data_IF_791250534337
#
_entry.id   IF_791250534337
#
_cell.length_a   1.000
_cell.length_b   1.000
_cell.length_c   1.000
_cell.angle_alpha   90.00
_cell.angle_beta   90.00
_cell.angle_gamma   90.00
#
_symmetry.space_group_name_H-M   'P 1'
#
loop_
_entity.id
_entity.type
_entity.pdbx_description
1 polymer ?
#
# COMPACT_ATOMS: atom_id res chain seq x y z
N UNK A 1 23.40 11.68 -6.09
CA UNK A 1 21.86 12.17 -6.39
C UNK A 1 20.69 11.39 -5.53
N UNK A 2 19.92 12.15 -4.35
CA UNK A 2 18.81 11.30 -3.77
C UNK A 2 17.90 10.64 -5.30
N UNK A 3 17.77 9.01 -4.87
CA UNK A 3 17.14 8.67 -5.83
C UNK A 3 15.39 8.84 -5.59
N UNK A 4 14.83 9.33 -6.55
CA UNK A 4 13.20 9.79 -6.91
C UNK A 4 12.76 7.98 -6.94
N UNK A 5 11.81 8.20 -5.88
CA UNK A 5 10.79 7.47 -5.95
C UNK A 5 9.71 7.34 -6.69
N UNK A 6 9.69 6.75 -7.90
CA UNK A 6 8.53 6.91 -9.02
C UNK A 6 7.25 5.60 -8.87
N UNK A 7 6.49 5.54 -10.28
CA UNK A 7 5.85 4.20 -10.15
C UNK A 7 6.08 3.14 -10.26
N UNK A 8 7.60 2.46 -10.58
CA UNK A 8 8.56 1.47 -10.50
C UNK A 8 8.86 1.03 -9.14
N UNK A 9 8.71 2.29 -8.59
CA UNK A 9 9.47 1.92 -7.00
C UNK A 9 7.91 1.44 -6.57
N UNK A 10 6.81 1.70 -6.26
CA UNK A 10 5.53 1.74 -5.66
C UNK A 10 5.05 0.32 -6.72
N UNK A 11 5.20 -0.09 -7.46
CA UNK A 11 5.14 -1.55 -8.19
C UNK A 11 6.07 -2.46 -7.32
N UNK A 12 7.45 -2.35 -7.35
CA UNK A 12 8.35 -3.05 -6.79
C UNK A 12 8.09 -2.99 -5.29
N UNK A 13 7.61 -1.92 -4.32
CA UNK A 13 7.16 -1.78 -3.18
C UNK A 13 5.97 -2.85 -3.14
N UNK A 14 4.98 -2.76 -3.98
CA UNK A 14 3.82 -3.79 -4.02
C UNK A 14 3.92 -4.96 -3.68
N UNK A 15 4.92 -5.43 -4.76
CA UNK A 15 5.46 -6.86 -5.04
C UNK A 15 5.81 -7.40 -3.49
N UNK A 16 6.88 -6.29 -3.03
CA UNK A 16 7.58 -7.08 -1.61
C UNK A 16 6.04 -7.17 -0.57
N UNK A 17 5.01 -6.12 -0.33
CA UNK A 17 3.93 -6.41 0.47
C UNK A 17 2.96 -7.33 0.25
N UNK A 18 2.70 -7.55 -1.05
CA UNK A 18 2.54 -9.14 -1.74
C UNK A 18 3.36 -10.20 -0.75
N UNK A 19 4.07 -10.50 -0.99
CA UNK A 19 5.47 -11.59 -0.40
C UNK A 19 5.33 -11.44 1.17
N UNK A 20 5.20 -10.52 1.62
CA UNK A 20 5.21 -10.51 2.97
C UNK A 20 3.96 -11.22 3.20
N UNK A 21 2.77 -11.12 2.84
CA UNK A 21 1.39 -11.14 3.56
C UNK A 21 1.32 -12.71 3.16
N UNK A 22 1.83 -12.75 1.62
CA UNK A 22 1.72 -14.47 1.54
C UNK A 22 2.73 -15.41 2.76
N UNK A 23 4.19 -15.14 3.15
CA UNK A 23 5.10 -15.24 4.01
C UNK A 23 4.21 -15.47 5.73
N UNK A 24 2.97 -14.47 5.56
CA UNK A 24 2.66 -14.26 7.14
C UNK A 24 1.28 -15.44 6.99
N UNK A 25 0.63 -15.19 5.99
CA UNK A 25 0.01 -16.60 5.76
C UNK A 25 0.32 -17.78 5.98
N UNK A 26 1.70 -18.24 5.28
CA UNK A 26 1.99 -19.34 5.12
C UNK A 26 2.38 -19.88 6.55
N UNK A 27 3.07 -18.92 7.48
CA UNK A 27 3.76 -19.28 8.86
C UNK A 27 2.36 -19.45 9.56
N UNK A 28 1.94 -18.88 9.76
CA UNK A 28 0.31 -18.90 10.46
C UNK A 28 0.17 -20.10 10.29
N UNK A 29 -0.61 -20.43 8.99
CA UNK A 29 -0.81 -22.34 8.47
C UNK A 29 -0.16 -23.28 8.76
N UNK A 30 1.07 -23.18 9.26
CA UNK A 30 1.98 -23.88 9.48
C UNK A 30 2.11 -23.79 11.46
N UNK A 31 1.49 -22.90 11.64
CA UNK A 31 1.68 -22.94 12.86
C UNK A 31 0.69 -23.55 13.67
N UNK A 32 -0.43 -23.29 13.18
CA UNK A 32 -1.91 -23.87 12.95
C UNK A 32 -1.59 -25.40 12.53
N UNK A 33 -0.95 -25.66 11.78
CA UNK A 33 -1.03 -27.39 11.66
C UNK A 33 -0.16 -28.04 13.13
N UNK A 34 0.71 -27.51 13.43
CA UNK A 34 2.07 -28.05 14.30
C UNK A 34 0.86 -27.83 15.45
N UNK A 35 0.18 -27.03 16.00
CA UNK A 35 -0.60 -26.92 16.98
C UNK A 35 -1.66 -28.07 17.04
N UNK A 36 -2.56 -28.27 15.72
CA UNK A 36 -3.17 -29.63 15.57
C UNK A 36 -2.24 -30.95 15.66
N UNK A 37 -1.44 -31.38 14.94
CA UNK A 37 -0.27 -32.42 15.66
C UNK A 37 0.10 -32.66 16.76
N UNK A 38 0.53 -31.32 17.76
CA UNK A 38 0.47 -31.66 18.81
C UNK A 38 -0.47 -31.56 19.66
N UNK A 39 -1.95 -31.61 19.55
CA UNK A 39 -2.86 -31.69 20.26
C UNK A 39 -3.55 -30.25 21.28
N UNK A 40 -2.12 -29.19 20.80
CA UNK A 40 -2.79 -28.18 21.79
C UNK A 40 -3.44 -27.16 20.88
N UNK A 41 -4.02 -25.80 21.74
CA UNK A 41 -5.12 -25.38 21.36
C UNK A 41 -4.76 -24.07 20.30
N UNK A 42 -5.04 -24.25 19.47
CA UNK A 42 -4.61 -22.81 18.77
C UNK A 42 -5.69 -21.58 18.88
N UNK A 43 -4.44 -20.28 18.72
CA UNK A 43 -5.15 -19.41 19.22
C UNK A 43 -4.80 -18.35 18.18
N UNK A 44 -5.65 -18.02 16.92
CA UNK A 44 -5.35 -17.33 16.07
C UNK A 44 -4.77 -15.82 16.62
N UNK A 45 -3.42 -15.48 15.83
CA UNK A 45 -3.24 -14.07 16.06
C UNK A 45 -3.88 -13.27 15.39
N UNK A 46 -4.73 -11.90 16.45
CA UNK A 46 -5.45 -11.24 15.62
C UNK A 46 -4.86 -10.31 14.70
N UNK A 47 -4.73 -10.46 13.33
CA UNK A 47 -3.84 -9.37 12.41
C UNK A 47 -4.81 -8.18 12.88
N UNK A 48 -3.78 -6.94 13.13
CA UNK A 48 -4.03 -5.78 13.39
C UNK A 48 -4.85 -5.80 11.96
N UNK A 49 -5.94 -4.53 12.10
CA UNK A 49 -6.91 -4.44 11.14
C UNK A 49 -6.60 -2.81 10.49
N UNK A 50 -4.93 -2.94 10.79
CA UNK A 50 -4.38 -1.59 10.18
C UNK A 50 -4.40 -1.84 8.85
N UNK A 51 -5.68 -0.70 7.99
CA UNK A 51 -5.82 -0.09 7.35
C UNK A 51 -4.83 -0.74 5.84
N UNK A 52 -4.61 -1.73 5.36
CA UNK A 52 -3.61 -2.31 5.45
C UNK A 52 -3.26 -1.62 3.86
N UNK A 53 -1.87 -1.29 3.79
CA UNK A 53 -0.98 -0.77 2.60
C UNK A 53 -1.55 -1.33 1.50
N UNK A 54 -1.40 -2.83 1.78
CA UNK A 54 -2.11 -3.05 0.58
C UNK A 54 -3.84 -2.49 -0.02
N UNK A 55 -4.20 -2.22 0.49
CA UNK A 55 -5.38 -1.96 0.10
C UNK A 55 -5.43 -0.42 -0.27
N UNK A 56 -4.85 0.37 0.53
CA UNK A 56 -4.82 1.66 0.03
C UNK A 56 -4.08 1.55 -1.53
N UNK A 57 -3.12 0.57 -1.76
CA UNK A 57 -2.69 0.27 -3.06
C UNK A 57 -3.38 -0.37 -3.91
N UNK A 58 -4.09 -1.38 -3.66
CA UNK A 58 -4.53 -2.36 -4.92
C UNK A 58 -6.30 -2.58 -4.55
N UNK A 59 -7.08 -2.17 -3.65
CA UNK A 59 -7.84 -2.32 -3.59
C UNK A 59 -9.05 -1.48 -4.26
N UNK A 60 -10.15 -2.05 -4.42
CA UNK A 60 -11.72 -0.86 -5.12
C UNK A 60 -12.14 -0.77 -4.36
N UNK A 61 -12.98 1.04 -4.50
CA UNK A 61 -12.92 1.27 -5.96
C UNK A 61 -11.64 2.53 -6.18
N UNK A 62 -11.20 3.21 -4.96
CA UNK A 62 -10.36 4.36 -4.79
C UNK A 62 -8.83 3.72 -4.65
N UNK A 63 -8.29 2.62 -4.74
CA UNK A 63 -6.97 2.46 -4.48
C UNK A 63 -6.16 3.32 -5.22
N UNK A 64 -4.80 3.83 -4.83
CA UNK A 64 -3.43 4.75 -5.72
C UNK A 64 -3.53 3.90 -6.86
N UNK A 65 -3.82 3.02 -7.32
CA UNK A 65 -3.12 2.05 -8.89
C UNK A 65 -4.89 2.31 -9.49
N UNK A 66 -6.24 2.45 -8.72
CA UNK A 66 -7.58 2.39 -9.32
C UNK A 66 -7.64 3.84 -9.93
N UNK A 67 -6.82 4.93 -9.03
CA UNK A 67 -6.90 6.00 -9.59
C UNK A 67 -6.25 6.25 -10.46
N UNK A 68 -4.65 5.94 -10.44
CA UNK A 68 -4.11 5.75 -11.85
C UNK A 68 -4.56 5.42 -12.71
N UNK A 69 -4.89 4.30 -12.78
CA UNK A 69 -5.78 3.40 -13.98
C UNK A 69 -7.05 4.36 -14.57
N UNK A 70 -7.64 4.71 -13.55
CA UNK A 70 -8.79 5.45 -14.06
C UNK A 70 -8.11 7.35 -14.78
N UNK A 71 -7.26 7.85 -14.40
CA UNK A 71 -6.55 8.93 -14.78
C UNK A 71 -6.34 8.53 -16.05
N UNK A 72 -5.59 7.15 -16.72
CA UNK A 72 -4.74 7.26 -18.01
C UNK A 72 -6.20 7.25 -18.93
N UNK A 73 -7.04 7.04 -18.62
CA UNK A 73 -8.13 7.07 -19.99
C UNK A 73 -9.08 8.24 -20.08
N UNK A 74 -8.36 9.31 -19.49
CA UNK A 74 -9.42 10.90 -19.43
C UNK A 74 -7.77 11.59 -20.20
N UNK A 75 -8.74 12.21 -21.01
CA UNK A 75 -7.82 12.82 -22.20
C UNK A 75 -7.27 14.23 -21.45
N UNK A 76 -7.52 14.79 -19.91
CA UNK A 76 -7.65 16.06 -19.84
C UNK A 76 -6.94 15.67 -18.22
N UNK A 77 -6.43 14.30 -17.80
CA UNK A 77 -5.77 13.94 -16.51
C UNK A 77 -4.28 14.43 -17.05
N UNK A 78 -3.61 14.78 -15.79
CA UNK A 78 -2.12 15.04 -15.53
C UNK A 78 -1.79 14.50 -13.92
N UNK A 79 -0.96 14.50 -14.05
CA UNK A 79 -0.03 14.03 -12.51
C UNK A 79 -0.52 14.92 -11.44
N UNK A 80 -0.74 16.34 -11.29
CA UNK A 80 -1.66 17.23 -10.72
C UNK A 80 -3.08 16.07 -10.08
N UNK A 81 -4.07 16.40 -11.12
CA UNK A 81 -5.21 15.70 -11.02
C UNK A 81 -4.94 14.28 -10.28
N UNK A 82 -4.15 13.45 -10.50
CA UNK A 82 -3.45 12.39 -9.73
C UNK A 82 -3.85 12.52 -8.54
N UNK A 83 -2.86 13.21 -8.17
CA UNK A 83 -2.31 13.64 -6.59
C UNK A 83 -3.54 14.03 -6.34
N UNK A 84 -4.19 14.81 -6.76
CA UNK A 84 -5.41 15.66 -5.96
C UNK A 84 -5.92 14.30 -5.59
N UNK A 85 -6.88 13.83 -6.42
CA UNK A 85 -7.75 12.53 -6.23
C UNK A 85 -7.33 11.46 -5.06
N UNK A 86 -5.85 10.84 -5.25
CA UNK A 86 -4.93 10.40 -4.01
C UNK A 86 -5.53 11.24 -2.38
N UNK A 87 -5.09 12.27 -2.53
CA UNK A 87 -5.45 13.16 -1.24
C UNK A 87 -7.03 13.28 -0.87
N UNK A 88 -7.27 13.38 -1.88
CA UNK A 88 -8.97 13.68 -1.25
C UNK A 88 -9.71 12.15 -0.76
N UNK A 89 -9.49 11.14 -1.74
CA UNK A 89 -9.62 9.54 -1.07
C UNK A 89 -8.80 9.21 0.23
N UNK A 90 -7.90 9.48 0.45
CA UNK A 90 -6.66 8.98 1.49
C UNK A 90 -5.78 10.26 2.55
N UNK A 91 -6.59 11.35 2.23
CA UNK A 91 -5.98 12.13 3.29
C UNK A 91 -5.77 12.14 4.66
N UNK A 92 -6.84 10.86 5.10
CA UNK A 92 -7.02 10.42 6.42
C UNK A 92 -6.73 9.09 6.53
N UNK A 93 -6.16 8.60 6.02
CA UNK A 93 -5.70 7.09 5.89
C UNK A 93 -4.52 6.85 6.38
N UNK A 94 -4.56 6.12 7.68
CA UNK A 94 -3.18 5.98 8.64
C UNK A 94 -1.94 5.48 7.23
N UNK A 95 -1.90 5.02 6.83
CA UNK A 95 -0.92 4.20 6.04
C UNK A 95 -0.52 5.56 4.56
N UNK A 96 -1.21 6.84 4.49
CA UNK A 96 -0.93 7.77 3.87
C UNK A 96 -0.77 8.69 4.51
N UNK A 97 0.06 9.78 3.95
CA UNK A 97 0.58 11.23 4.49
C UNK A 97 0.37 12.31 3.03
N UNK A 98 0.01 13.54 3.30
CA UNK A 98 -0.48 14.29 2.33
C UNK A 98 1.04 15.10 2.68
N UNK A 99 1.69 15.52 1.70
CA UNK A 99 3.05 16.74 2.33
C UNK A 99 2.02 18.44 2.62
N UNK A 100 2.76 18.98 3.74
CA UNK A 100 2.47 19.74 4.05
C UNK A 100 2.30 21.05 2.91
N UNK A 101 3.33 21.03 2.62
CA UNK A 101 3.75 21.94 1.61
C UNK A 101 2.90 21.25 0.23
N UNK A 102 2.69 22.33 -0.69
CA UNK A 102 2.07 22.12 -2.27
C UNK A 102 3.43 21.58 -3.20
N UNK A 103 3.98 20.05 -2.63
CA UNK A 103 4.80 19.38 -3.29
C UNK A 103 4.00 18.12 -3.81
N UNK A 104 4.72 17.93 -5.14
CA UNK A 104 4.14 17.06 -6.43
C UNK A 104 4.14 15.54 -5.39
N UNK A 105 4.20 15.09 -4.67
CA UNK A 105 4.73 13.88 -3.68
C UNK A 105 3.46 13.69 -2.76
N UNK A 106 3.39 12.01 -2.43
CA UNK A 106 2.79 11.37 -1.55
C UNK A 106 3.61 10.39 -0.69
N UNK A 107 3.32 10.54 0.58
CA UNK A 107 3.99 9.05 1.06
C UNK A 107 3.23 7.90 1.88
N UNK A 108 3.60 7.24 1.55
CA UNK A 108 2.91 5.56 2.19
C UNK A 108 3.76 4.81 3.24
N UNK A 109 2.93 4.57 3.91
CA UNK A 109 3.44 3.61 5.69
C UNK A 109 4.10 2.25 4.44
N UNK A 110 4.85 1.47 4.51
CA UNK A 110 5.06 0.07 3.88
C UNK A 110 5.19 -0.63 5.54
N UNK A 111 5.06 -2.29 4.95
CA UNK A 111 5.67 -2.86 6.13
C UNK A 111 7.11 -2.04 6.61
N UNK A 112 7.54 -2.57 5.20
CA UNK A 112 9.34 -2.05 5.13
C UNK A 112 9.66 -0.76 5.97
N UNK A 113 8.39 0.34 5.86
CA UNK A 113 9.44 1.54 6.21
C UNK A 113 8.57 2.73 5.18
N UNK A 114 8.87 3.79 5.93
CA UNK A 114 7.69 4.54 4.56
C UNK A 114 8.49 5.08 3.91
N UNK A 115 8.23 5.48 2.72
CA UNK A 115 8.28 5.89 1.27
C UNK A 115 7.92 7.40 0.66
N UNK A 116 8.14 8.07 0.45
CA UNK A 116 7.51 9.41 -0.27
C UNK A 116 7.91 9.19 -1.68
N UNK A 117 6.77 9.26 -2.57
CA UNK A 117 6.92 8.75 -3.90
C UNK A 117 6.38 10.14 -4.33
N UNK A 118 7.30 10.67 -5.73
CA UNK A 118 7.29 11.70 -6.67
C UNK A 118 6.18 11.90 -7.83
N UNK A 119 5.05 12.36 -7.93
CA UNK A 119 4.40 12.16 -9.32
C UNK A 119 4.84 12.58 -10.60
N UNK A 120 6.08 13.23 -10.57
CA UNK A 120 6.39 14.05 -11.69
C UNK A 120 6.67 12.63 -12.71
N UNK A 121 6.12 12.90 -14.33
CA UNK A 121 6.58 11.72 -15.12
C UNK A 121 5.73 11.72 -16.74
#
# INVERSE_FOLDING_TARGET
ALRVNGLEQLCNNLASERLQLLSIQMLLAQEEEECRRESLPWVPIPQSPRDSCLGLLVDQPHSLLSILDAQTWLSQATDHTFLQKCHYHHGDHPSYTKPQLPLAIFTVQHYAGTVTYQVSG
#
